data_IF_778843796977
#
_entry.id   IF_778843796977
#
_cell.length_a   1.000
_cell.length_b   1.000
_cell.length_c   1.000
_cell.angle_alpha   90.00
_cell.angle_beta   90.00
_cell.angle_gamma   90.00
#
_symmetry.space_group_name_H-M   'P 1'
#
loop_
_entity.id
_entity.type
_entity.pdbx_description
1 polymer ?
#
# COMPACT_ATOMS: atom_id res chain seq x y z
N UNK A 1 -31.47 -1.56 7.97
CA UNK A 1 -29.97 -1.96 7.04
C UNK A 1 -28.93 -0.79 7.67
N UNK A 2 -27.60 -1.56 8.01
CA UNK A 2 -26.50 -0.50 8.24
C UNK A 2 -26.79 -0.36 7.09
N UNK A 3 -25.61 1.08 7.30
CA UNK A 3 -25.01 1.49 6.13
C UNK A 3 -23.61 1.17 5.84
N UNK A 4 -23.45 0.11 6.74
CA UNK A 4 -21.68 -0.22 6.74
C UNK A 4 -21.45 -1.07 5.60
N UNK A 5 -20.18 -1.41 5.14
CA UNK A 5 -19.93 -1.94 3.89
C UNK A 5 -19.19 -3.60 4.48
N UNK A 6 -19.82 -4.59 3.35
CA UNK A 6 -19.29 -5.65 3.72
C UNK A 6 -18.06 -5.61 3.77
N UNK A 7 -17.10 -6.32 4.59
CA UNK A 7 -15.61 -6.89 5.17
C UNK A 7 -15.14 -7.11 3.52
N UNK A 8 -15.54 -7.73 2.78
CA UNK A 8 -14.76 -8.14 1.13
C UNK A 8 -15.09 -6.92 0.21
N UNK A 9 -16.07 -6.19 0.40
CA UNK A 9 -15.86 -4.65 -0.38
C UNK A 9 -14.88 -3.68 0.20
N UNK A 10 -14.39 -3.37 1.56
CA UNK A 10 -13.50 -2.63 2.21
C UNK A 10 -12.11 -3.57 1.47
N UNK A 11 -12.12 -4.40 1.66
CA UNK A 11 -10.99 -5.25 1.24
C UNK A 11 -10.24 -5.10 -0.14
N UNK A 12 -11.26 -5.33 -1.10
CA UNK A 12 -11.37 -4.65 -2.55
C UNK A 12 -11.26 -3.38 -2.35
N UNK A 13 -11.75 -2.18 -2.19
CA UNK A 13 -11.32 -0.93 -1.78
C UNK A 13 -9.98 -0.40 -1.69
N UNK A 14 -9.85 -1.20 -0.53
CA UNK A 14 -8.11 -0.97 -0.19
C UNK A 14 -7.17 -1.30 -1.01
N UNK A 15 -7.37 -3.28 -1.56
CA UNK A 15 -6.42 -3.47 -2.03
C UNK A 15 -6.22 -2.72 -3.65
N UNK A 16 -7.58 -1.99 -3.97
CA UNK A 16 -7.35 -0.94 -5.32
C UNK A 16 -6.31 0.05 -5.10
N UNK A 17 -6.39 0.83 -3.46
CA UNK A 17 -5.69 2.08 -3.34
C UNK A 17 -4.55 1.56 -3.33
N UNK A 18 -3.93 0.42 -2.44
CA UNK A 18 -2.32 0.12 -2.72
C UNK A 18 -2.03 -0.41 -4.23
N UNK A 19 -2.78 -0.69 -4.97
CA UNK A 19 -2.76 -0.90 -6.42
C UNK A 19 -2.45 0.48 -7.36
N UNK A 20 -2.70 1.10 -7.01
CA UNK A 20 -3.15 2.43 -7.25
C UNK A 20 -1.45 2.91 -7.18
N UNK A 21 -1.24 3.10 -5.27
CA UNK A 21 0.26 3.92 -5.29
C UNK A 21 1.67 3.36 -6.16
N UNK A 22 1.10 1.72 -6.41
CA UNK A 22 2.36 0.86 -7.20
C UNK A 22 2.68 1.14 -8.81
N UNK A 23 0.89 1.46 -8.99
CA UNK A 23 1.02 1.38 -10.66
C UNK A 23 1.02 2.97 -11.20
N UNK A 24 -0.05 3.77 -10.71
CA UNK A 24 -0.12 5.18 -11.27
C UNK A 24 1.02 5.84 -10.97
N UNK A 25 1.05 6.72 -12.73
CA UNK A 25 2.47 7.63 -12.75
C UNK A 25 1.97 8.91 -11.63
N UNK A 26 2.78 9.16 -10.12
CA UNK A 26 2.34 9.78 -9.56
C UNK A 26 3.35 11.16 -9.76
N UNK A 27 4.34 10.88 -10.90
CA UNK A 27 4.99 12.32 -11.40
C UNK A 27 4.01 13.15 -12.16
N UNK A 28 3.00 12.90 -12.82
CA UNK A 28 2.51 13.58 -13.57
C UNK A 28 0.55 13.98 -12.51
N UNK A 29 0.41 13.27 -11.52
CA UNK A 29 -1.16 13.79 -10.73
C UNK A 29 -0.16 13.30 -9.46
N UNK A 30 0.50 14.06 -9.05
CA UNK A 30 0.96 14.31 -7.59
C UNK A 30 0.22 14.50 -6.81
N UNK A 31 -1.33 15.47 -6.90
CA UNK A 31 -2.25 15.39 -5.82
C UNK A 31 -3.02 14.04 -5.16
N UNK A 32 -2.79 13.04 -6.24
CA UNK A 32 -3.48 11.55 -5.99
C UNK A 32 -2.66 11.18 -4.48
N UNK A 33 -0.89 11.36 -4.53
CA UNK A 33 -0.04 11.30 -3.31
C UNK A 33 -0.90 11.82 -2.12
N UNK A 34 -1.54 13.32 -2.37
CA UNK A 34 -1.97 13.80 -0.85
C UNK A 34 -3.54 13.34 -0.41
N UNK A 35 -3.91 12.70 -1.39
CA UNK A 35 -4.88 11.90 -1.43
C UNK A 35 -4.98 10.30 -0.70
N UNK A 36 -3.85 9.92 -1.19
CA UNK A 36 -4.03 8.39 -0.39
C UNK A 36 -3.16 7.86 0.74
N UNK A 37 -2.26 8.90 0.87
CA UNK A 37 -0.96 9.27 2.19
C UNK A 37 -1.48 10.33 2.85
N UNK A 38 -1.37 10.07 4.33
CA UNK A 38 -1.70 10.20 5.61
C UNK A 38 -0.37 11.65 5.64
N UNK A 39 -0.52 12.52 5.96
CA UNK A 39 0.21 14.14 6.27
C UNK A 39 1.13 13.44 7.50
N UNK A 40 1.04 12.21 8.20
CA UNK A 40 1.61 11.86 8.93
C UNK A 40 2.41 10.42 8.95
N UNK A 41 2.38 10.16 7.57
CA UNK A 41 2.43 8.82 6.81
C UNK A 41 3.95 7.92 7.35
N UNK A 42 4.36 7.03 7.48
CA UNK A 42 6.05 6.60 7.82
C UNK A 42 6.06 5.23 7.58
N UNK A 43 7.29 4.85 7.22
CA UNK A 43 7.57 3.63 6.83
C UNK A 43 8.27 2.75 7.25
N UNK A 44 8.14 1.50 7.58
CA UNK A 44 9.24 0.64 8.11
C UNK A 44 9.86 -0.19 6.67
N UNK A 45 11.37 0.15 5.90
CA UNK A 45 11.37 -0.64 4.67
C UNK A 45 12.06 -1.60 5.11
N UNK A 46 12.43 -3.08 4.17
CA UNK A 46 12.39 -4.03 4.75
C UNK A 46 14.00 -3.82 4.98
N UNK A 47 15.08 -3.21 5.12
CA UNK A 47 15.99 -3.03 5.69
C UNK A 47 16.37 -2.46 7.13
N UNK A 48 15.18 -2.23 8.29
CA UNK A 48 14.82 -1.93 8.91
C UNK A 48 14.75 -0.30 9.08
N UNK A 49 14.89 0.57 7.84
CA UNK A 49 15.01 1.67 8.03
C UNK A 49 14.20 2.40 7.84
N UNK A 50 13.33 3.27 9.14
CA UNK A 50 12.49 4.50 9.15
C UNK A 50 12.23 5.50 7.45
N UNK A 51 11.66 5.25 7.18
CA UNK A 51 11.26 6.30 5.85
C UNK A 51 9.79 7.36 6.14
N UNK A 52 10.50 8.67 6.28
CA UNK A 52 9.20 9.63 6.33
C UNK A 52 8.41 9.65 5.16
N UNK A 53 7.28 10.40 5.25
CA UNK A 53 6.37 10.64 4.06
C UNK A 53 7.21 11.28 2.97
N UNK A 54 8.11 12.10 3.01
CA UNK A 54 9.01 13.06 1.97
C UNK A 54 9.54 11.57 1.47
N UNK A 55 10.62 10.99 1.82
CA UNK A 55 11.43 9.75 1.65
C UNK A 55 10.06 8.89 0.52
N UNK A 56 8.95 8.59 1.17
CA UNK A 56 8.15 7.61 0.47
C UNK A 56 7.43 8.59 -0.58
N UNK A 57 7.36 9.61 -1.06
CA UNK A 57 6.57 10.56 -1.91
C UNK A 57 7.82 10.61 -3.11
N UNK A 58 9.15 10.63 -2.57
CA UNK A 58 10.38 10.88 -3.71
C UNK A 58 10.43 9.26 -4.27
N UNK A 59 10.38 8.72 -3.34
CA UNK A 59 10.42 6.79 -3.95
C UNK A 59 9.10 6.76 -4.99
N UNK A 60 7.92 6.99 -4.34
CA UNK A 60 6.81 7.04 -5.62
C UNK A 60 6.69 7.66 -7.08
N UNK A 61 7.30 9.08 -6.59
CA UNK A 61 7.84 9.77 -8.12
C UNK A 61 8.52 9.54 -8.87
N UNK A 62 9.27 8.95 -8.83
CA UNK A 62 10.18 8.73 -9.41
C UNK A 62 10.65 6.54 -9.76
N UNK A 63 9.52 6.31 -9.24
CA UNK A 63 9.21 4.73 -9.59
C UNK A 63 8.97 4.26 -10.97
N UNK A 64 9.92 2.98 -11.51
CA UNK A 64 9.51 2.88 -12.88
C UNK A 64 7.77 2.51 -13.05
N UNK A 65 7.11 3.25 -13.76
CA UNK A 65 5.56 2.80 -13.92
C UNK A 65 5.57 1.80 -14.82
N UNK A 66 6.31 1.07 -15.63
CA UNK A 66 6.20 0.23 -16.33
C UNK A 66 6.36 -1.04 -15.31
N UNK A 67 7.21 -0.90 -14.45
CA UNK A 67 7.16 -2.60 -13.36
C UNK A 67 5.75 -2.80 -12.73
N UNK A 68 5.00 -3.79 -13.22
CA UNK A 68 3.77 -4.46 -12.28
C UNK A 68 4.29 -4.68 -11.41
N UNK A 69 2.84 -5.12 -10.23
CA UNK A 69 3.00 -6.10 -9.27
C UNK A 69 1.90 -6.66 -8.78
N UNK A 70 2.04 -8.02 -8.64
CA UNK A 70 1.22 -8.43 -7.98
C UNK A 70 0.84 -8.53 -6.21
N UNK A 71 -0.28 -8.67 -5.96
CA UNK A 71 -1.17 -8.75 -4.66
C UNK A 71 -1.71 -9.32 -4.15
N UNK A 72 -1.16 -10.85 -3.62
CA UNK A 72 -1.22 -12.42 -3.15
C UNK A 72 -1.86 -12.91 -2.00
N UNK A 73 -2.42 -13.20 -1.51
CA UNK A 73 -2.89 -13.66 -0.05
C UNK A 73 -3.51 -12.00 0.37
N UNK A 74 -4.45 -10.96 -0.39
CA UNK A 74 -4.45 -10.05 0.13
C UNK A 74 -5.77 -10.14 1.17
N UNK A 75 -5.29 -9.67 2.69
CA UNK A 75 -6.60 -9.99 3.36
C UNK A 75 -6.57 -8.66 4.40
N UNK A 76 -7.98 -8.16 4.96
CA UNK A 76 -7.47 -7.29 5.88
C UNK A 76 -7.82 -7.32 7.42
N UNK A 77 -7.89 -6.42 8.46
CA UNK A 77 -8.38 -6.83 9.45
C UNK A 77 -8.74 -5.43 10.33
N UNK A 78 -10.28 -5.51 10.29
CA UNK A 78 -10.38 -4.33 10.79
C UNK A 78 -10.06 -3.87 12.17
N UNK A 79 -9.51 -2.85 12.76
CA UNK A 79 -9.17 -2.37 13.47
C UNK A 79 -10.08 -1.98 14.87
N UNK A 80 -10.56 -0.66 13.88
CA UNK A 80 -12.18 0.06 14.06
C UNK A 80 -12.82 -0.13 12.78
N UNK A 81 -13.49 1.21 13.07
CA UNK A 81 -14.93 1.18 11.59
C UNK A 81 -13.88 2.43 10.97
N UNK A 82 -12.69 3.33 11.06
CA UNK A 82 -12.04 4.06 10.63
C UNK A 82 -10.75 3.39 10.24
N UNK A 83 -10.57 2.62 11.08
CA UNK A 83 -9.06 1.80 11.09
C UNK A 83 -8.76 0.30 10.10
N UNK A 84 -8.16 0.47 9.38
CA UNK A 84 -7.91 -0.93 8.26
C UNK A 84 -6.94 -1.37 8.43
N UNK A 85 -6.29 -2.83 9.33
CA UNK A 85 -5.18 -3.35 8.48
C UNK A 85 -5.07 -4.08 7.26
N UNK A 86 -3.71 -4.11 6.43
CA UNK A 86 -3.59 -4.78 4.81
C UNK A 86 -2.77 -5.68 5.00
N UNK A 87 -2.79 -6.87 5.00
CA UNK A 87 -1.75 -7.84 5.03
C UNK A 87 -1.29 -8.69 3.62
N UNK A 88 -0.43 -8.53 2.91
CA UNK A 88 -0.64 -9.22 1.66
C UNK A 88 0.93 -9.51 1.35
N UNK A 89 1.47 -10.56 0.22
CA UNK A 89 2.60 -10.57 -0.59
C UNK A 89 2.46 -10.08 -1.86
N UNK A 90 3.91 -9.06 -1.67
CA UNK A 90 3.95 -7.85 -3.10
C UNK A 90 4.81 -8.63 -3.74
N UNK A 91 4.50 -9.10 -5.19
CA UNK A 91 5.77 -9.82 -6.12
C UNK A 91 5.55 -8.88 -7.75
N UNK A 92 7.09 -8.43 -7.86
CA UNK A 92 7.16 -7.93 -9.10
C UNK A 92 6.77 -9.30 -10.03
N UNK A 93 6.11 -8.85 -11.42
CA UNK A 93 5.41 -9.71 -12.63
C UNK A 93 6.17 -9.84 -13.73
N UNK A 94 7.49 -8.69 -13.80
CA UNK A 94 8.28 -8.61 -15.22
C UNK A 94 9.36 -9.14 -14.54
N UNK A 95 9.53 -9.77 -13.13
CA UNK A 95 10.81 -10.45 -12.73
C UNK A 95 11.41 -11.74 -13.60
N UNK A 96 11.81 -12.03 -14.61
CA UNK A 96 11.63 -13.07 -15.42
C UNK A 96 12.93 -14.11 -15.04
N UNK A 97 13.29 -13.78 -14.06
CA UNK A 97 14.68 -14.68 -13.75
C UNK A 97 13.67 -15.13 -12.49
N UNK A 98 12.69 -14.89 -11.81
CA UNK A 98 12.24 -15.16 -10.31
C UNK A 98 12.85 -15.53 -9.49
N UNK A 99 14.00 -15.00 -9.25
CA UNK A 99 15.24 -15.15 -7.89
C UNK A 99 14.35 -14.26 -6.53
N UNK A 100 13.13 -13.48 -6.91
CA UNK A 100 12.86 -12.76 -5.50
C UNK A 100 11.65 -13.38 -4.89
N UNK A 101 11.19 -13.85 -4.35
CA UNK A 101 9.87 -14.27 -3.27
C UNK A 101 8.88 -13.27 -3.42
N UNK A 102 9.24 -11.90 -3.66
CA UNK A 102 8.59 -10.77 -3.18
C UNK A 102 9.03 -9.99 -1.57
N UNK A 103 7.57 -9.67 -1.32
CA UNK A 103 7.78 -9.23 0.31
C UNK A 103 6.73 -9.33 0.87
N UNK A 104 6.86 -9.59 2.07
CA UNK A 104 5.50 -9.53 2.85
C UNK A 104 5.08 -8.31 3.65
N UNK A 105 3.64 -7.81 3.39
CA UNK A 105 3.52 -6.25 3.65
C UNK A 105 2.38 -5.81 4.69
N UNK A 106 2.70 -4.88 5.46
CA UNK A 106 1.68 -4.59 6.19
C UNK A 106 1.37 -2.98 6.05
N UNK A 107 0.13 -2.86 5.69
CA UNK A 107 -0.17 -1.29 5.59
C UNK A 107 -1.54 -0.84 6.83
N UNK A 108 -1.42 0.44 7.04
CA UNK A 108 -2.43 0.50 8.10
C UNK A 108 -3.27 1.70 7.28
N UNK A 109 -4.53 1.91 7.21
CA UNK A 109 -5.24 2.78 6.42
C UNK A 109 -6.36 3.12 6.96
N UNK A 110 -6.60 4.51 7.36
CA UNK A 110 -7.53 5.16 8.29
C UNK A 110 -8.33 6.03 7.70
N UNK A 111 -9.76 5.75 7.69
CA UNK A 111 -10.14 6.80 6.87
C UNK A 111 -10.87 8.37 7.91
N UNK A 112 -10.11 9.10 6.99
CA UNK A 112 -10.05 10.84 6.73
C UNK A 112 -11.14 11.20 6.31
N UNK A 113 -11.74 12.22 6.87
CA UNK A 113 -13.02 12.91 6.02
C UNK A 113 -14.03 12.28 4.84
N UNK A 114 -13.89 10.66 5.00
CA UNK A 114 -14.66 9.74 4.02
C UNK A 114 -14.12 9.19 3.20
N UNK A 115 -13.02 9.24 3.38
CA UNK A 115 -11.62 8.59 2.47
C UNK A 115 -10.71 7.71 3.04
N UNK A 116 -10.21 6.97 2.71
CA UNK A 116 -9.08 6.10 3.10
C UNK A 116 -7.96 7.02 2.55
N UNK A 117 -6.57 6.71 4.03
CA UNK A 117 -5.58 7.04 3.68
C UNK A 117 -4.27 6.43 4.36
N UNK A 118 -3.48 5.86 3.96
CA UNK A 118 -2.72 5.17 4.55
C UNK A 118 -1.85 5.70 5.33
N UNK A 119 -1.65 5.48 6.32
CA UNK A 119 -1.07 6.27 7.74
C UNK A 119 0.69 5.48 8.26
N UNK A 120 0.42 4.05 7.55
CA UNK A 120 1.24 3.40 7.79
C UNK A 120 1.79 2.43 7.00
N UNK A 121 2.92 1.83 6.78
CA UNK A 121 3.49 0.92 6.07
C UNK A 121 4.50 0.21 6.16
N UNK A 122 4.78 -1.01 6.22
CA UNK A 122 6.00 -2.02 6.40
C UNK A 122 6.44 -3.15 5.62
N UNK A 123 7.14 -3.45 4.82
CA UNK A 123 7.65 -4.61 4.11
C UNK A 123 8.71 -5.24 4.62
N UNK A 124 8.65 -6.63 4.80
CA UNK A 124 9.94 -7.59 4.87
C UNK A 124 10.11 -8.58 3.86
N UNK A 125 11.14 -8.42 3.66
CA UNK A 125 11.80 -9.58 2.23
C UNK A 125 11.44 -10.98 2.92
N UNK A 126 10.88 -11.37 1.62
CA UNK A 126 10.76 -13.13 1.74
C UNK A 126 12.13 -13.91 2.02
N UNK A 127 12.56 -14.75 2.85
CA UNK A 127 13.90 -15.62 2.68
C UNK A 127 12.79 -17.07 2.75
N UNK A 128 14.17 -17.81 2.28
CA UNK A 128 14.18 -19.43 2.24
C UNK A 128 13.80 -20.08 3.87
#
# INVERSE_FOLDING_TARGET
ISGELPMDSIAEQIKQLELKLLHFDLKTEPELINDLLSRDFEEISQNGRINSRRDVVDWLIHKDIHLQWSLNDFRIRMLTDELVMAMYTAQKMNDMNNLSKGSMRTSIWQRQGGTWKMIFHQASKITD
#
